data_IF_622061826576
#
_entry.id   IF_622061826576
#
_cell.length_a   1.000
_cell.length_b   1.000
_cell.length_c   1.000
_cell.angle_alpha   90.00
_cell.angle_beta   90.00
_cell.angle_gamma   90.00
#
_symmetry.space_group_name_H-M   'P 1'
#
loop_
_entity.id
_entity.type
_entity.pdbx_description
1 polymer ?
#
# COMPACT_ATOMS: atom_id res chain seq x y z
N UNK A 1 -51.90 -3.77 21.91
CA UNK A 1 -50.90 -2.77 21.94
C UNK A 1 -51.36 -2.92 20.14
N UNK A 2 -51.58 -1.27 20.21
CA UNK A 2 -51.87 -0.56 18.90
C UNK A 2 -50.63 -0.77 17.96
N UNK A 3 -51.23 -0.87 16.63
CA UNK A 3 -50.64 -1.61 15.14
C UNK A 3 -49.10 -0.75 15.14
N UNK A 4 -49.17 0.51 15.13
CA UNK A 4 -48.04 1.46 14.94
C UNK A 4 -46.88 1.22 15.98
N UNK A 5 -47.03 0.35 17.41
CA UNK A 5 -46.11 -0.05 17.87
C UNK A 5 -45.33 -1.07 17.52
N UNK A 6 -45.91 -1.96 17.25
CA UNK A 6 -45.73 -3.41 16.15
C UNK A 6 -44.71 -3.17 14.66
N UNK A 7 -45.53 -2.60 14.44
CA UNK A 7 -44.34 -1.62 13.31
C UNK A 7 -42.87 -1.16 13.41
N UNK A 8 -42.94 -0.45 14.37
CA UNK A 8 -41.50 0.01 15.11
C UNK A 8 -40.17 -1.19 15.49
N UNK A 9 -41.57 -1.74 16.19
CA UNK A 9 -40.26 -3.06 16.94
C UNK A 9 -39.84 -4.19 15.82
N UNK A 10 -40.49 -4.24 14.96
CA UNK A 10 -40.21 -5.14 13.43
C UNK A 10 -39.33 -4.32 12.65
N UNK A 11 -39.80 -3.03 12.41
CA UNK A 11 -38.00 -1.69 12.09
C UNK A 11 -37.09 -1.92 12.30
N UNK A 12 -37.03 -2.16 14.06
CA UNK A 12 -35.99 -2.20 14.74
C UNK A 12 -35.55 -3.54 14.52
N UNK A 13 -35.61 -4.42 14.67
CA UNK A 13 -35.32 -5.82 14.29
C UNK A 13 -34.42 -5.79 13.38
N UNK A 14 -35.17 -5.49 12.09
CA UNK A 14 -34.75 -5.08 10.57
C UNK A 14 -33.87 -4.44 10.43
N UNK A 15 -33.70 -3.18 10.86
CA UNK A 15 -32.69 -2.47 11.18
C UNK A 15 -30.97 -2.85 12.05
N UNK A 16 -31.18 -3.36 12.92
CA UNK A 16 -30.00 -3.73 13.54
C UNK A 16 -29.39 -5.35 12.97
N UNK A 17 -29.95 -5.81 12.29
CA UNK A 17 -29.70 -6.86 10.79
C UNK A 17 -28.28 -5.98 10.10
N UNK A 18 -28.61 -4.61 9.41
CA UNK A 18 -28.11 -4.35 8.50
C UNK A 18 -26.87 -3.42 8.91
N UNK A 19 -26.79 -2.94 9.93
CA UNK A 19 -25.63 -2.11 11.01
C UNK A 19 -24.46 -3.13 11.13
N UNK A 20 -24.69 -4.71 10.91
CA UNK A 20 -23.36 -5.14 11.03
C UNK A 20 -22.21 -5.52 10.48
N UNK A 21 -21.67 -4.00 9.54
CA UNK A 21 -20.43 -3.87 9.15
C UNK A 21 -19.76 -3.35 10.31
N UNK A 22 -19.05 -4.66 10.55
CA UNK A 22 -18.06 -4.22 11.49
C UNK A 22 -16.50 -3.81 10.55
N UNK A 23 -16.43 -2.06 10.97
CA UNK A 23 -15.15 -1.49 10.32
C UNK A 23 -14.30 -2.27 10.81
N UNK A 24 -13.52 -3.04 10.65
CA UNK A 24 -12.29 -3.20 11.05
C UNK A 24 -11.12 -2.14 11.53
N UNK A 25 -11.20 -1.50 12.45
CA UNK A 25 -10.36 -0.67 13.27
C UNK A 25 -9.34 -1.20 13.44
N UNK A 26 -7.83 -0.80 12.91
CA UNK A 26 -6.64 -1.69 13.30
C UNK A 26 -6.72 -1.37 14.62
N UNK A 27 -6.93 -2.45 15.24
CA UNK A 27 -6.91 -2.63 17.09
C UNK A 27 -5.60 -2.45 17.13
N UNK A 28 -4.79 -1.05 17.46
CA UNK A 28 -3.49 -0.81 17.90
C UNK A 28 -3.56 -0.92 19.39
N UNK A 29 -3.00 -1.80 20.19
CA UNK A 29 -2.29 -1.91 21.46
C UNK A 29 -1.59 -0.36 21.53
N UNK A 30 -2.27 0.17 22.72
CA UNK A 30 -0.97 1.48 23.74
C UNK A 30 -0.09 0.57 24.23
N UNK A 31 0.76 0.75 24.73
CA UNK A 31 1.98 0.29 25.40
C UNK A 31 2.56 1.35 26.22
N UNK A 32 2.79 1.36 27.64
CA UNK A 32 2.92 2.34 28.31
C UNK A 32 5.08 1.51 28.81
N UNK A 33 5.72 2.26 28.25
CA UNK A 33 6.96 1.75 28.15
C UNK A 33 7.84 2.92 28.46
N UNK A 34 9.17 2.49 29.38
CA UNK A 34 9.93 4.06 29.85
C UNK A 34 11.19 3.12 28.78
N UNK A 35 11.27 4.23 28.00
CA UNK A 35 12.36 3.81 26.96
C UNK A 35 14.19 4.20 27.77
N UNK A 36 15.40 4.12 27.56
CA UNK A 36 16.48 3.77 27.41
C UNK A 36 17.29 3.86 26.80
N UNK A 37 18.67 4.64 26.57
CA UNK A 37 19.76 4.21 25.68
C UNK A 37 20.49 3.32 25.75
N UNK A 38 20.34 2.42 25.18
CA UNK A 38 21.31 1.02 25.63
C UNK A 38 22.47 1.22 24.47
N UNK A 39 23.81 0.80 25.22
CA UNK A 39 24.89 0.63 24.34
C UNK A 39 24.68 -0.89 23.60
N UNK A 40 24.74 -1.34 22.28
CA UNK A 40 24.95 -2.37 21.65
C UNK A 40 26.66 -2.68 21.49
N UNK A 41 26.84 -3.72 22.05
CA UNK A 41 27.93 -4.38 22.03
C UNK A 41 27.91 -5.85 20.97
N UNK A 42 28.84 -6.44 19.62
CA UNK A 42 28.42 -7.55 19.36
C UNK A 42 30.15 -8.21 19.41
N UNK A 43 30.03 -9.16 19.88
CA UNK A 43 31.75 -10.13 20.37
C UNK A 43 32.44 -8.96 21.37
N UNK A 44 31.55 -8.39 22.31
CA UNK A 44 32.42 -7.56 23.36
C UNK A 44 32.50 -6.49 23.10
N UNK A 45 32.87 -6.18 21.35
CA UNK A 45 32.74 -4.80 21.07
C UNK A 45 31.66 -3.79 20.82
N UNK A 46 31.77 -2.46 21.78
CA UNK A 46 30.63 -1.58 21.27
C UNK A 46 30.55 -1.04 19.98
N UNK A 47 29.65 -1.43 19.24
CA UNK A 47 29.21 -0.68 17.96
C UNK A 47 28.42 0.26 17.90
N UNK A 48 27.07 0.28 18.69
CA UNK A 48 26.31 1.48 18.41
C UNK A 48 25.57 1.94 19.69
N UNK A 49 24.44 3.00 19.73
CA UNK A 49 23.75 2.98 20.84
C UNK A 49 22.75 3.33 20.06
N UNK A 50 21.64 2.69 20.84
CA UNK A 50 19.74 3.02 20.38
C UNK A 50 19.38 3.52 21.63
N UNK A 51 18.05 4.16 21.26
CA UNK A 51 16.56 3.95 22.07
C UNK A 51 15.87 2.70 21.96
N UNK A 52 15.93 2.10 23.17
CA UNK A 52 15.01 0.75 23.39
C UNK A 52 14.20 0.78 24.58
N UNK A 53 13.48 -0.22 24.74
CA UNK A 53 13.00 -0.46 25.43
C UNK A 53 12.67 -1.62 26.24
N UNK A 54 12.39 -2.16 27.77
CA UNK A 54 12.20 -3.16 27.97
C UNK A 54 10.23 -3.78 28.29
N UNK A 55 9.87 -4.38 27.41
CA UNK A 55 8.51 -5.02 27.68
C UNK A 55 8.25 -6.52 27.84
N UNK A 56 7.20 -6.80 29.24
CA UNK A 56 7.07 -8.17 28.98
C UNK A 56 8.71 -9.12 29.36
N UNK A 57 9.69 -8.33 29.70
CA UNK A 57 11.47 -9.41 29.48
C UNK A 57 11.68 -9.26 28.58
N UNK A 58 11.61 -8.75 27.70
CA UNK A 58 12.17 -8.02 26.73
C UNK A 58 12.71 -7.24 26.12
N UNK A 59 13.80 -7.13 25.58
CA UNK A 59 14.59 -5.64 25.28
C UNK A 59 13.99 -5.52 23.71
N UNK A 60 13.31 -4.24 23.36
CA UNK A 60 13.30 -4.29 22.08
C UNK A 60 14.11 -2.79 21.94
N UNK A 61 14.45 -2.71 20.77
CA UNK A 61 15.72 -1.95 19.95
C UNK A 61 14.89 -1.43 18.28
N UNK A 62 15.57 -0.60 17.81
CA UNK A 62 15.26 -0.29 16.66
C UNK A 62 15.56 -1.14 15.60
N UNK A 63 15.67 -1.65 14.98
CA UNK A 63 16.24 -2.82 13.56
C UNK A 63 16.99 -2.38 12.84
N UNK A 64 17.00 -0.82 12.36
CA UNK A 64 17.57 -0.31 11.92
C UNK A 64 19.35 -0.61 12.72
N UNK A 65 19.38 0.02 14.27
CA UNK A 65 20.74 0.08 15.19
C UNK A 65 21.08 -1.17 15.27
N UNK A 66 20.59 -2.65 14.94
CA UNK A 66 20.89 -3.67 15.31
C UNK A 66 21.47 -4.02 13.69
N UNK A 67 21.26 -3.69 12.52
CA UNK A 67 21.70 -3.91 11.56
C UNK A 67 22.85 -2.92 11.10
N UNK A 68 23.04 -1.45 11.76
CA UNK A 68 24.65 -1.11 11.82
C UNK A 68 25.70 -1.93 12.81
N UNK A 69 24.93 -2.56 14.13
CA UNK A 69 25.95 -3.14 14.43
C UNK A 69 26.43 -4.49 14.02
N UNK A 70 25.61 -5.27 13.19
CA UNK A 70 26.45 -6.36 12.46
C UNK A 70 26.80 -5.87 10.65
N UNK A 71 26.89 -4.16 10.80
CA UNK A 71 27.10 -4.18 9.51
C UNK A 71 26.07 -4.84 8.04
N UNK A 72 25.06 -4.66 8.53
CA UNK A 72 24.09 -4.74 7.27
C UNK A 72 23.03 -3.69 7.27
N UNK A 73 22.50 -3.31 5.90
CA UNK A 73 21.91 -2.62 5.56
C UNK A 73 20.13 -3.15 5.99
N UNK A 74 19.46 -2.02 6.33
CA UNK A 74 17.71 -2.71 6.74
C UNK A 74 17.36 -1.88 5.69
N UNK A 75 16.20 -2.02 4.89
CA UNK A 75 15.03 -1.40 4.88
C UNK A 75 13.98 -2.23 4.64
N UNK A 76 12.62 -1.05 4.31
CA UNK A 76 11.42 -1.86 4.09
C UNK A 76 10.72 -1.50 2.86
N UNK A 77 10.25 -2.54 1.99
CA UNK A 77 9.66 -2.45 0.92
C UNK A 77 8.02 -2.95 1.06
N UNK A 78 7.47 -2.45 1.29
CA UNK A 78 5.97 -2.81 1.46
C UNK A 78 6.18 -2.71 2.94
N UNK A 79 5.28 -3.65 3.08
CA UNK A 79 5.15 -4.58 4.37
C UNK A 79 6.27 -5.39 4.89
N UNK A 80 7.22 -5.53 3.86
CA UNK A 80 8.65 -6.56 4.09
C UNK A 80 9.78 -5.48 4.79
N UNK A 81 10.48 -6.16 5.65
CA UNK A 81 11.52 -5.97 6.73
C UNK A 81 12.74 -6.80 5.74
N UNK A 82 13.68 -6.02 4.90
CA UNK A 82 14.91 -6.40 4.32
C UNK A 82 16.04 -6.17 5.36
N UNK A 83 17.09 -7.44 5.99
CA UNK A 83 18.01 -7.09 6.45
C UNK A 83 19.82 -7.74 5.68
N UNK A 84 20.60 -6.93 5.16
CA UNK A 84 21.87 -7.62 4.48
C UNK A 84 20.69 -7.18 2.83
N UNK A 85 20.51 -8.42 1.83
CA UNK A 85 20.61 -7.95 0.61
C UNK A 85 19.17 -7.45 0.27
N UNK A 86 19.09 -6.08 -0.37
CA UNK A 86 17.73 -5.43 -1.07
C UNK A 86 17.72 -5.92 -1.89
N UNK A 87 16.20 -6.23 -1.78
CA UNK A 87 15.28 -5.87 -3.75
C UNK A 87 15.54 -5.28 -4.33
N UNK A 88 16.32 -5.62 -6.22
CA UNK A 88 16.92 -4.72 -6.61
C UNK A 88 15.66 -4.57 -7.51
N UNK A 89 14.88 -3.04 -7.61
CA UNK A 89 14.12 -2.42 -8.80
C UNK A 89 14.61 -3.04 -10.20
N UNK A 90 13.50 -3.23 -10.81
CA UNK A 90 14.12 -4.26 -12.34
C UNK A 90 13.44 -3.71 -13.21
N UNK A 91 12.17 -3.04 -12.88
CA UNK A 91 10.95 -2.01 -14.05
C UNK A 91 11.47 -1.22 -13.75
N UNK A 92 11.57 -0.03 -14.55
CA UNK A 92 11.35 1.21 -14.66
C UNK A 92 9.68 1.86 -14.80
N UNK A 93 9.60 3.55 -14.69
CA UNK A 93 8.52 3.91 -15.24
C UNK A 93 8.06 3.53 -16.88
N UNK A 94 9.41 3.62 -17.38
CA UNK A 94 8.82 3.64 -18.74
C UNK A 94 8.46 2.10 -19.07
N UNK A 95 9.74 0.98 -18.90
CA UNK A 95 9.37 -0.43 -18.97
C UNK A 95 7.90 -0.85 -18.07
N UNK A 96 7.32 -0.13 -17.38
CA UNK A 96 5.70 -0.26 -16.17
C UNK A 96 4.86 -0.17 -17.70
N UNK A 97 5.01 1.07 -18.54
CA UNK A 97 4.03 1.19 -19.82
C UNK A 97 4.26 0.22 -20.56
N UNK A 98 5.47 -0.21 -21.18
CA UNK A 98 5.50 -1.17 -22.15
C UNK A 98 4.97 -2.37 -22.01
N UNK A 99 5.35 -2.85 -20.60
CA UNK A 99 4.83 -4.59 -20.23
C UNK A 99 3.04 -4.15 -20.13
N UNK A 100 2.48 -2.86 -19.75
CA UNK A 100 1.06 -3.17 -19.58
C UNK A 100 0.68 -2.82 -21.00
N UNK A 101 1.45 -2.41 -22.22
CA UNK A 101 0.78 -1.99 -23.59
C UNK A 101 1.12 -3.25 -24.35
N UNK A 102 2.17 -4.24 -24.28
CA UNK A 102 2.38 -5.38 -24.75
C UNK A 102 1.89 -6.47 -23.98
N UNK A 103 0.98 -6.80 -22.80
CA UNK A 103 -0.27 -7.62 -22.11
C UNK A 103 -1.66 -7.39 -22.76
N UNK A 104 -1.67 -6.16 -22.12
CA UNK A 104 -3.38 -5.41 -22.46
C UNK A 104 -3.66 -4.72 -23.88
N UNK A 105 -2.63 -4.15 -24.62
CA UNK A 105 -2.63 -3.76 -26.01
C UNK A 105 -2.94 -4.79 -27.29
N UNK A 106 -2.45 -4.51 -28.32
CA UNK A 106 -3.00 -3.38 -28.89
C UNK A 106 -4.44 -2.00 -28.45
N UNK A 107 -3.72 -1.15 -27.90
CA UNK A 107 -4.71 -0.08 -27.79
C UNK A 107 -5.19 0.85 -28.99
N UNK A 108 -6.10 0.96 -29.02
CA UNK A 108 -6.51 2.03 -30.80
C UNK A 108 -6.07 3.23 -30.70
N UNK A 109 -5.86 3.92 -31.63
CA UNK A 109 -5.71 5.42 -32.18
C UNK A 109 -5.84 6.28 -30.92
N UNK A 110 -5.94 6.94 -29.91
CA UNK A 110 -6.28 7.93 -29.09
C UNK A 110 -6.49 7.45 -27.58
N UNK A 111 -5.57 6.30 -27.57
CA UNK A 111 -5.59 6.01 -26.16
C UNK A 111 -4.14 6.79 -25.42
N UNK A 112 -4.06 6.70 -24.36
CA UNK A 112 -2.99 7.27 -23.70
C UNK A 112 -2.37 6.26 -22.68
N UNK A 113 -0.94 5.74 -22.48
CA UNK A 113 -1.09 4.70 -21.16
C UNK A 113 0.64 5.62 -21.14
N UNK A 114 0.01 5.93 -19.20
CA UNK A 114 1.49 6.38 -18.77
C UNK A 114 1.16 6.41 -17.42
N UNK A 115 2.55 6.55 -16.17
CA UNK A 115 2.40 6.18 -14.87
C UNK A 115 1.55 7.61 -14.52
N UNK A 116 0.30 7.02 -13.45
CA UNK A 116 0.06 8.20 -13.15
C UNK A 116 0.12 7.95 -11.54
N UNK A 117 1.00 7.06 -11.11
CA UNK A 117 1.31 7.49 -9.87
C UNK A 117 2.04 6.04 -9.35
N UNK A 118 3.00 6.95 -8.58
CA UNK A 118 4.62 5.78 -8.35
C UNK A 118 4.53 5.03 -6.37
N UNK A 119 4.95 4.15 -5.76
CA UNK A 119 5.01 3.96 -4.74
C UNK A 119 6.39 3.19 -4.14
N UNK A 120 6.59 2.77 -3.29
CA UNK A 120 8.16 1.96 -2.98
C UNK A 120 8.39 1.01 -3.75
N UNK A 121 6.72 0.66 -4.16
CA UNK A 121 6.67 -1.11 -4.71
C UNK A 121 5.99 -1.46 -6.19
N UNK A 122 5.43 -0.06 -6.31
CA UNK A 122 4.19 -0.34 -7.38
C UNK A 122 4.49 0.77 -8.33
N UNK A 123 4.28 0.77 -9.34
CA UNK A 123 3.88 1.58 -10.41
C UNK A 123 2.74 1.78 -10.98
N UNK A 124 1.75 2.80 -10.75
CA UNK A 124 0.43 2.72 -11.40
C UNK A 124 0.40 2.71 -12.52
N UNK A 125 0.08 2.41 -13.85
CA UNK A 125 -0.12 2.66 -15.13
C UNK A 125 -1.76 2.85 -15.58
N UNK A 126 -1.88 3.88 -15.69
CA UNK A 126 -3.57 4.53 -16.56
C UNK A 126 -3.30 4.71 -17.83
N UNK A 127 -4.36 4.04 -18.01
CA UNK A 127 -4.69 3.68 -19.78
C UNK A 127 -5.86 4.32 -20.22
N UNK A 128 -6.03 5.37 -20.69
CA UNK A 128 -7.26 6.36 -20.92
C UNK A 128 -7.45 6.76 -21.78
N UNK A 129 -8.76 7.13 -22.63
CA UNK A 129 -8.49 8.25 -23.97
C UNK A 129 -9.32 9.75 -22.97
N UNK A 130 -9.24 10.86 -23.80
CA UNK A 130 -9.72 11.94 -24.01
C UNK A 130 -10.81 12.01 -25.02
N UNK A 131 -12.10 12.37 -24.54
CA UNK A 131 -12.70 12.05 -25.84
C UNK A 131 -13.46 13.52 -25.54
N UNK A 132 -13.92 14.67 -26.76
CA UNK A 132 -13.91 15.81 -27.01
C UNK A 132 -15.71 15.88 -27.25
N UNK A 133 -16.65 16.33 -26.53
CA UNK A 133 -17.96 16.06 -26.34
C UNK A 133 -18.46 17.36 -27.33
N UNK A 134 -17.24 18.06 -27.10
CA UNK A 134 -17.69 19.95 -27.95
C UNK A 134 -16.95 20.23 -28.83
N UNK A 135 -16.68 20.16 -29.87
CA UNK A 135 -15.49 20.54 -31.06
C UNK A 135 -15.59 21.94 -31.16
N UNK A 136 -16.72 22.83 -30.86
CA UNK A 136 -16.52 24.07 -30.87
C UNK A 136 -15.70 24.65 -29.79
N UNK A 137 -16.10 24.02 -28.24
CA UNK A 137 -15.33 24.82 -26.77
C UNK A 137 -14.04 24.15 -27.00
N UNK A 138 -14.01 22.96 -27.61
CA UNK A 138 -13.05 22.09 -27.32
C UNK A 138 -13.39 21.30 -25.63
N UNK A 139 -14.52 21.02 -25.16
CA UNK A 139 -14.66 20.70 -23.91
C UNK A 139 -15.03 18.86 -24.30
N UNK A 140 -14.40 18.38 -23.09
CA UNK A 140 -14.44 16.89 -23.32
C UNK A 140 -14.18 16.20 -22.15
N UNK A 141 -14.29 14.92 -21.76
CA UNK A 141 -13.82 14.34 -20.85
C UNK A 141 -13.31 13.03 -20.76
N UNK A 142 -12.32 12.57 -19.82
CA UNK A 142 -11.07 11.61 -19.60
C UNK A 142 -11.96 10.21 -19.64
N UNK A 143 -12.25 9.34 -20.52
CA UNK A 143 -12.80 7.93 -20.58
C UNK A 143 -11.41 7.10 -19.84
N UNK A 144 -11.89 6.58 -18.51
CA UNK A 144 -10.59 5.80 -18.43
C UNK A 144 -11.09 4.16 -18.37
N UNK A 145 -10.12 3.62 -18.89
CA UNK A 145 -9.79 2.06 -19.13
C UNK A 145 -9.85 1.12 -18.07
N UNK A 146 -8.53 1.17 -17.98
CA UNK A 146 -8.15 0.90 -16.58
C UNK A 146 -7.29 1.63 -15.73
N UNK A 147 -6.47 1.01 -14.41
CA UNK A 147 -5.72 1.49 -14.04
C UNK A 147 -4.62 -0.24 -13.33
N UNK A 148 -3.33 -0.16 -14.30
CA UNK A 148 -3.09 -1.25 -13.74
C UNK A 148 -1.53 -0.82 -12.61
N UNK A 149 -1.32 -1.81 -11.62
CA UNK A 149 -0.66 -1.95 -10.82
C UNK A 149 0.62 -2.88 -11.22
N UNK A 150 1.70 -2.18 -11.69
CA UNK A 150 2.85 -2.76 -12.03
C UNK A 150 3.82 -2.72 -10.78
N UNK A 151 4.35 -4.34 -10.19
CA UNK A 151 5.01 -4.02 -9.39
C UNK A 151 6.16 -3.94 -9.69
N UNK A 152 7.56 -3.44 -9.28
CA UNK A 152 8.70 -2.96 -9.75
C UNK A 152 10.19 -3.72 -9.90
N UNK A 153 9.50 -4.96 -8.99
CA UNK A 153 10.85 -5.88 -8.78
C UNK A 153 10.44 -7.26 -9.46
N UNK A 154 9.60 -7.66 -9.65
CA UNK A 154 8.86 -8.62 -10.91
C UNK A 154 8.82 -8.38 -12.15
N UNK A 155 7.77 -7.15 -12.60
CA UNK A 155 6.86 -6.98 -13.41
C UNK A 155 5.51 -7.14 -13.43
N UNK A 156 5.19 -8.24 -12.49
CA UNK A 156 3.67 -8.79 -12.45
C UNK A 156 2.97 -7.71 -12.85
N UNK A 157 1.93 -7.53 -13.20
CA UNK A 157 0.74 -6.89 -13.43
C UNK A 157 -0.48 -7.05 -13.24
N UNK A 158 -1.49 -6.32 -12.17
CA UNK A 158 -2.47 -6.51 -11.68
C UNK A 158 -3.29 -5.21 -12.12
N UNK A 159 -4.48 -5.63 -13.05
CA UNK A 159 -5.83 -4.54 -13.03
C UNK A 159 -6.47 -4.13 -12.08
N UNK A 160 -6.72 -3.13 -11.99
CA UNK A 160 -7.72 -2.30 -11.28
C UNK A 160 -9.37 -2.83 -11.13
N UNK A 161 -9.17 -3.05 -12.69
CA UNK A 161 -10.65 -3.36 -12.94
C UNK A 161 -10.74 -4.69 -13.72
N UNK A 162 -11.79 -5.78 -13.36
CA UNK A 162 -11.99 -6.81 -13.84
C UNK A 162 -12.93 -6.68 -15.32
N UNK A 163 -13.04 -6.52 -16.30
CA UNK A 163 -13.80 -6.65 -17.52
C UNK A 163 -14.04 -7.86 -17.83
#
# INVERSE_FOLDING_TARGET
MNDKIKGLILGLSIGSLLTGATAFAATGVNINVVTKKLSIYLDGSKKTSATGFIYKGTTYIPVKSAGTAIGKQVGLYGDSLYIGKQPTVKVSASQAVELVQKKYGPFSSGYIVEVDSESSTIYTVHVYEVVIDDQSTGVGHTATFNWYDVDKYTGAITPMFDF
#
